data_IF_242370019982
#
_entry.id   IF_242370019982
#
_cell.length_a   1.000
_cell.length_b   1.000
_cell.length_c   1.000
_cell.angle_alpha   90.00
_cell.angle_beta   90.00
_cell.angle_gamma   90.00
#
_symmetry.space_group_name_H-M   'P 1'
#
loop_
_entity.id
_entity.type
_entity.pdbx_description
1 polymer ?
#
# COMPACT_ATOMS: atom_id res chain seq x y z
N UNK A 1 -16.78 -63.92 -15.50
CA UNK A 1 -16.76 -62.45 -15.95
C UNK A 1 -16.50 -61.24 -15.11
N UNK A 2 -15.25 -60.94 -15.97
CA UNK A 2 -14.89 -59.66 -14.94
C UNK A 2 -15.70 -58.24 -14.92
N UNK A 3 -15.31 -57.48 -14.31
CA UNK A 3 -14.32 -56.46 -13.92
C UNK A 3 -14.23 -56.29 -12.67
N UNK A 4 -13.40 -56.20 -11.26
CA UNK A 4 -12.20 -55.19 -10.31
C UNK A 4 -12.77 -53.13 -11.42
N UNK A 5 -12.70 -52.75 -10.35
CA UNK A 5 -12.50 -51.72 -10.82
C UNK A 5 -12.70 -50.30 -9.33
N UNK A 6 -11.75 -49.95 -8.70
CA UNK A 6 -10.62 -49.53 -7.73
C UNK A 6 -11.13 -48.22 -8.00
N UNK A 7 -11.57 -47.08 -7.14
CA UNK A 7 -11.17 -46.02 -6.66
C UNK A 7 -10.73 -44.77 -7.69
N UNK A 8 -10.72 -43.36 -7.02
CA UNK A 8 -11.45 -42.68 -5.68
C UNK A 8 -11.92 -41.12 -5.73
N UNK A 9 -11.82 -40.64 -4.88
CA UNK A 9 -11.61 -39.38 -4.15
C UNK A 9 -12.84 -38.59 -4.60
N UNK A 10 -13.57 -38.13 -3.96
CA UNK A 10 -14.09 -36.57 -3.32
C UNK A 10 -12.99 -36.24 -2.64
N UNK A 11 -12.64 -34.86 -2.96
CA UNK A 11 -11.92 -33.47 -3.42
C UNK A 11 -11.74 -33.16 -1.38
N UNK A 12 -10.63 -32.94 -0.97
CA UNK A 12 -9.83 -32.14 0.23
C UNK A 12 -10.92 -30.92 0.35
N UNK A 13 -11.63 -30.26 0.48
CA UNK A 13 -11.94 -29.08 1.08
C UNK A 13 -10.42 -28.49 1.25
N UNK A 14 -9.82 -27.68 0.49
CA UNK A 14 -9.15 -26.69 0.95
C UNK A 14 -9.50 -25.43 1.59
N UNK A 15 -9.55 -25.66 2.74
CA UNK A 15 -10.10 -23.93 3.61
C UNK A 15 -8.88 -23.06 3.22
N UNK A 16 -9.07 -21.85 2.59
CA UNK A 16 -9.42 -20.48 2.79
C UNK A 16 -7.88 -20.76 4.19
N UNK A 17 -7.13 -20.68 4.04
CA UNK A 17 -6.30 -19.91 5.69
C UNK A 17 -6.93 -18.70 5.75
N UNK A 18 -7.81 -18.54 6.84
CA UNK A 18 -8.53 -17.73 7.37
C UNK A 18 -6.69 -17.11 8.18
N UNK A 19 -6.64 -15.89 7.38
CA UNK A 19 -5.63 -14.73 7.49
C UNK A 19 -6.12 -13.97 9.36
N UNK A 20 -6.03 -14.41 10.17
CA UNK A 20 -6.04 -14.02 11.72
C UNK A 20 -5.82 -12.46 11.36
N UNK A 21 -6.52 -11.66 11.99
CA UNK A 21 -6.74 -10.23 11.78
C UNK A 21 -5.32 -9.43 12.32
N UNK A 22 -4.72 -10.16 13.23
CA UNK A 22 -3.75 -9.87 14.61
C UNK A 22 -1.94 -10.55 13.84
N UNK A 23 -2.49 -11.64 13.01
CA UNK A 23 -0.99 -12.48 12.91
C UNK A 23 -1.10 -11.45 11.07
N UNK A 24 0.45 -10.16 11.60
CA UNK A 24 0.82 -9.88 11.03
C UNK A 24 2.15 -10.66 10.04
N UNK A 25 2.20 -10.90 8.91
CA UNK A 25 2.92 -11.94 8.10
C UNK A 25 4.15 -11.52 8.43
N UNK A 26 4.82 -12.13 9.55
CA UNK A 26 6.38 -12.27 9.88
C UNK A 26 7.16 -11.30 9.21
N UNK A 27 7.19 -10.03 9.37
CA UNK A 27 8.28 -9.14 8.27
C UNK A 27 9.10 -10.35 8.04
N UNK A 28 9.51 -10.30 6.30
CA UNK A 28 9.78 -11.35 5.59
C UNK A 28 11.10 -11.51 6.13
N UNK A 29 12.14 -12.55 6.32
CA UNK A 29 12.99 -13.28 6.99
C UNK A 29 14.10 -12.52 6.40
N UNK A 30 14.53 -12.00 5.46
CA UNK A 30 15.17 -10.89 4.37
C UNK A 30 14.46 -9.93 4.09
N UNK A 31 15.12 -8.76 4.10
CA UNK A 31 13.95 -7.59 3.60
C UNK A 31 14.39 -7.12 2.27
N UNK A 32 13.50 -6.74 1.18
CA UNK A 32 13.60 -7.10 -0.39
C UNK A 32 14.59 -5.53 -0.37
N UNK A 33 15.45 -6.19 -1.66
CA UNK A 33 16.32 -5.33 -2.11
C UNK A 33 15.73 -5.19 -3.43
N UNK A 34 15.09 -5.66 -4.41
CA UNK A 34 15.60 -6.09 -5.69
C UNK A 34 13.32 -5.62 -5.94
N UNK A 35 13.06 -4.19 -6.65
CA UNK A 35 11.87 -4.33 -6.80
C UNK A 35 10.79 -5.07 -7.94
N UNK A 36 10.44 -5.65 -7.98
CA UNK A 36 9.84 -6.76 -8.87
C UNK A 36 8.10 -6.42 -8.75
N UNK A 37 7.69 -6.71 -9.60
CA UNK A 37 5.80 -7.10 -9.54
C UNK A 37 5.48 -7.63 -7.76
N UNK A 38 5.95 -8.62 -7.48
CA UNK A 38 5.18 -9.25 -6.36
C UNK A 38 5.58 -8.74 -5.43
N UNK A 39 6.60 -8.07 -5.27
CA UNK A 39 7.09 -6.77 -3.77
C UNK A 39 6.34 -6.24 -4.07
N UNK A 40 5.81 -5.19 -5.12
CA UNK A 40 4.85 -4.58 -5.73
C UNK A 40 3.57 -4.75 -4.88
N UNK A 41 3.15 -6.16 -5.36
CA UNK A 41 1.92 -6.91 -4.95
C UNK A 41 1.87 -7.25 -3.40
N UNK A 42 2.99 -7.11 -2.24
CA UNK A 42 3.05 -7.55 -1.07
C UNK A 42 2.69 -6.07 -0.49
N UNK A 43 3.69 -5.03 -1.10
CA UNK A 43 3.76 -4.05 -0.38
C UNK A 43 2.08 -3.37 -0.50
N UNK A 44 1.64 -3.51 -1.69
CA UNK A 44 -0.10 -3.06 -1.72
C UNK A 44 -1.20 -3.80 -0.60
N UNK A 45 -1.04 -4.96 -1.26
CA UNK A 45 -2.02 -5.57 0.01
C UNK A 45 -1.33 -6.29 1.47
N UNK A 46 -0.23 -5.71 1.96
CA UNK A 46 0.33 -5.85 3.17
C UNK A 46 -0.21 -4.53 3.69
N UNK A 47 -0.12 -3.31 3.30
CA UNK A 47 -0.63 -1.67 3.36
C UNK A 47 -1.63 -1.65 3.20
N UNK A 48 -2.83 -2.53 2.68
CA UNK A 48 -3.85 -1.98 2.76
C UNK A 48 -4.96 -2.86 3.62
N UNK A 49 -4.23 -4.16 3.80
CA UNK A 49 -4.73 -4.68 4.96
C UNK A 49 -4.69 -4.18 6.26
N UNK A 50 -3.68 -2.93 6.58
CA UNK A 50 -3.14 -2.43 7.64
C UNK A 50 -4.23 -1.35 7.73
N UNK A 51 -4.36 -0.68 6.30
CA UNK A 51 -5.50 0.41 6.72
C UNK A 51 -6.90 -0.05 6.60
N UNK A 52 -7.68 -1.07 6.76
CA UNK A 52 -8.63 -1.77 6.73
C UNK A 52 -8.87 -1.54 8.02
N UNK A 53 -8.09 -2.21 8.77
CA UNK A 53 -8.08 -2.49 10.55
C UNK A 53 -7.39 -0.88 11.19
N UNK A 54 -7.05 -0.44 10.54
CA UNK A 54 -6.69 1.54 11.38
C UNK A 54 -7.97 1.89 11.34
N UNK A 55 -8.15 2.78 12.66
CA UNK A 55 -9.62 3.08 13.08
C UNK A 55 -9.79 4.81 12.35
N UNK A 56 -8.63 5.41 12.11
CA UNK A 56 -8.94 6.69 11.12
C UNK A 56 -9.30 6.40 9.74
N UNK A 57 -8.71 5.71 9.21
CA UNK A 57 -8.62 5.10 7.83
C UNK A 57 -9.69 4.57 7.24
N UNK A 58 -9.59 3.39 8.09
CA UNK A 58 -10.80 1.88 7.90
C UNK A 58 -12.18 2.26 7.55
N UNK A 59 -12.96 3.58 8.03
CA UNK A 59 -14.39 4.23 7.78
C UNK A 59 -14.00 4.44 6.81
N UNK A 60 -12.85 5.42 6.51
CA UNK A 60 -13.13 6.05 4.85
C UNK A 60 -13.02 5.26 4.11
N UNK A 61 -12.27 4.14 3.81
CA UNK A 61 -12.00 2.64 2.67
C UNK A 61 -12.96 2.27 3.14
N UNK A 62 -13.32 1.83 4.34
CA UNK A 62 -14.91 0.92 4.14
C UNK A 62 -15.96 1.83 3.06
N UNK A 63 -16.19 3.17 3.67
CA UNK A 63 -17.05 3.93 2.79
C UNK A 63 -16.98 3.92 1.16
N UNK A 64 -15.54 3.85 0.73
CA UNK A 64 -15.19 4.18 -0.44
C UNK A 64 -15.17 3.38 -1.15
N UNK A 65 -15.02 1.91 -0.42
CA UNK A 65 -14.85 0.57 -1.15
C UNK A 65 -15.43 -0.97 -1.32
N UNK A 66 -16.90 0.09 -0.51
CA UNK A 66 -18.00 -1.35 -0.10
C UNK A 66 -17.97 -2.18 -1.26
N UNK A 67 -17.47 -3.59 -1.24
CA UNK A 67 -17.60 -4.60 -2.30
C UNK A 67 -16.65 -4.84 -3.56
N UNK A 68 -15.88 -3.33 -3.09
CA UNK A 68 -14.85 -3.48 -4.30
C UNK A 68 -13.36 -3.52 -4.09
N UNK A 69 -13.16 -4.06 -3.01
CA UNK A 69 -11.92 -3.93 -2.11
C UNK A 69 -10.35 -4.81 -3.56
N UNK A 70 -11.10 -5.62 -3.94
CA UNK A 70 -10.25 -6.59 -4.80
C UNK A 70 -10.06 -5.76 -5.99
N UNK A 71 -10.70 -5.24 -7.04
CA UNK A 71 -10.72 -4.06 -7.74
C UNK A 71 -10.00 -3.15 -7.30
N UNK A 72 -10.02 -2.11 -6.43
CA UNK A 72 -8.98 -1.35 -6.17
C UNK A 72 -7.29 -2.03 -5.54
N UNK A 73 -7.27 -3.14 -5.10
CA UNK A 73 -5.52 -3.58 -4.69
C UNK A 73 -5.43 -3.67 -6.05
N UNK A 74 -5.71 -4.54 -7.10
CA UNK A 74 -5.89 -4.56 -9.03
C UNK A 74 -4.98 -3.18 -9.01
N UNK A 75 -5.90 -2.47 -8.65
CA UNK A 75 -5.73 -0.71 -9.25
C UNK A 75 -4.38 -0.10 -8.73
N UNK A 76 -4.15 -0.35 -7.45
CA UNK A 76 -3.42 0.18 -6.32
C UNK A 76 -1.41 -0.96 -6.74
N UNK A 77 -1.82 -2.29 -7.46
CA UNK A 77 -0.69 -2.89 -7.88
C UNK A 77 -0.39 -1.92 -9.14
N UNK A 78 -1.11 -1.76 -9.99
CA UNK A 78 -1.32 -1.14 -11.27
C UNK A 78 -0.70 -0.12 -11.33
N UNK A 79 -0.91 0.78 -10.26
CA UNK A 79 -0.08 2.48 -9.93
C UNK A 79 0.95 2.59 -9.48
N UNK A 80 1.23 1.68 -8.32
CA UNK A 80 2.77 1.43 -7.90
C UNK A 80 3.83 0.89 -8.55
N UNK A 81 3.39 -0.12 -9.70
CA UNK A 81 4.32 -0.55 -10.62
C UNK A 81 4.38 0.43 -11.59
N UNK A 82 3.16 1.04 -12.38
CA UNK A 82 3.40 2.31 -12.77
C UNK A 82 4.62 3.57 -12.75
N UNK A 83 4.80 3.67 -11.58
CA UNK A 83 5.70 4.78 -10.69
C UNK A 83 7.13 3.94 -10.30
N UNK A 84 7.21 2.81 -9.98
CA UNK A 84 8.44 2.17 -9.37
C UNK A 84 9.16 1.52 -10.27
N UNK A 85 8.41 0.48 -11.48
CA UNK A 85 8.77 0.24 -12.64
C UNK A 85 9.08 0.30 -14.14
N UNK A 86 8.12 1.73 -14.21
CA UNK A 86 7.58 2.33 -15.22
C UNK A 86 6.99 1.39 -16.10
N UNK A 87 5.75 0.89 -15.40
CA UNK A 87 4.99 0.48 -16.20
C UNK A 87 3.64 0.92 -17.04
N UNK A 88 3.60 0.77 -17.66
CA UNK A 88 2.06 1.76 -18.36
C UNK A 88 0.89 1.27 -18.41
N UNK A 89 0.23 0.52 -16.93
CA UNK A 89 -1.17 0.17 -16.61
C UNK A 89 -1.67 1.00 -16.03
N UNK A 90 -1.39 1.97 -15.10
CA UNK A 90 -2.12 3.05 -14.21
C UNK A 90 -2.87 3.93 -15.06
N UNK A 91 -3.92 4.24 -15.71
CA UNK A 91 -4.54 4.87 -16.23
C UNK A 91 -6.02 5.43 -15.17
N UNK A 92 -5.84 6.98 -14.72
CA UNK A 92 -6.15 7.38 -13.72
C UNK A 92 -5.88 8.95 -13.20
N UNK A 93 -7.19 9.55 -12.99
CA UNK A 93 -6.32 10.58 -12.00
C UNK A 93 -6.31 10.61 -10.44
N UNK A 94 -5.63 10.73 -9.43
CA UNK A 94 -5.44 10.67 -8.44
C UNK A 94 -6.18 11.70 -7.45
N UNK A 95 -6.36 12.39 -7.85
CA UNK A 95 -6.66 13.87 -7.26
C UNK A 95 -8.02 13.78 -7.40
N UNK A 96 -8.49 13.59 -8.79
CA UNK A 96 -10.16 13.45 -8.86
C UNK A 96 -11.11 12.59 -8.15
N UNK A 97 -10.03 11.12 -7.94
CA UNK A 97 -10.58 10.12 -6.94
C UNK A 97 -10.60 10.66 -5.13
N UNK A 98 -9.94 11.69 -5.43
CA UNK A 98 -10.18 11.36 -3.84
C UNK A 98 -10.96 13.03 -3.11
N UNK A 99 -10.88 13.80 -4.04
CA UNK A 99 -12.53 15.41 -4.16
C UNK A 99 -13.50 14.47 -3.44
N UNK A 100 -14.23 13.37 -3.94
CA UNK A 100 -15.41 13.42 -3.16
C UNK A 100 -15.29 12.86 -1.76
N UNK A 101 -14.37 12.65 -1.27
CA UNK A 101 -14.23 12.60 0.53
C UNK A 101 -13.92 13.76 1.09
N UNK A 102 -14.90 14.42 1.29
CA UNK A 102 -14.58 16.04 1.73
C UNK A 102 -14.56 16.16 3.44
N UNK A 103 -14.36 14.93 3.79
CA UNK A 103 -14.65 15.06 5.61
C UNK A 103 -13.01 14.60 5.39
N UNK A 104 -11.96 14.38 4.47
CA UNK A 104 -10.39 14.20 4.32
C UNK A 104 -9.54 15.23 4.92
N UNK A 105 -9.15 14.66 6.26
CA UNK A 105 -7.93 15.92 6.96
C UNK A 105 -6.54 15.63 6.75
N UNK A 106 -6.14 16.25 6.84
CA UNK A 106 -4.23 16.42 7.26
C UNK A 106 -4.07 15.41 8.49
N UNK A 107 -4.95 15.13 9.66
CA UNK A 107 -4.90 13.64 10.08
C UNK A 107 -4.80 12.82 9.61
N UNK A 108 -5.89 12.06 8.14
CA UNK A 108 -6.17 11.08 7.11
C UNK A 108 -4.68 10.80 6.39
N UNK A 109 -4.06 12.25 6.11
CA UNK A 109 -2.76 11.75 5.20
C UNK A 109 -1.82 11.73 5.88
N UNK A 110 -1.59 12.11 7.51
CA UNK A 110 -0.80 11.55 8.24
C UNK A 110 -0.52 10.93 8.76
N UNK A 111 -1.75 10.04 9.05
CA UNK A 111 -1.78 8.74 9.74
C UNK A 111 -1.60 7.69 8.00
N UNK A 112 -1.96 7.77 6.85
CA UNK A 112 -1.56 7.09 5.89
C UNK A 112 -0.29 6.88 5.26
N UNK A 113 0.67 8.47 5.52
CA UNK A 113 1.95 8.29 5.35
C UNK A 113 2.63 7.49 6.28
N UNK A 114 2.38 7.57 7.50
CA UNK A 114 3.12 6.62 8.97
C UNK A 114 2.71 5.47 8.45
N UNK A 115 1.51 4.63 8.66
CA UNK A 115 1.19 3.59 7.97
C UNK A 115 2.10 3.11 6.41
N UNK A 116 2.07 3.89 5.73
CA UNK A 116 3.14 3.35 4.53
C UNK A 116 4.28 3.62 4.46
N UNK A 117 5.02 3.99 5.17
CA UNK A 117 6.59 4.38 5.29
C UNK A 117 6.92 3.20 6.66
N UNK A 118 6.18 2.99 7.74
CA UNK A 118 6.14 1.53 8.73
C UNK A 118 6.27 0.60 7.83
N UNK A 119 5.40 0.79 6.54
CA UNK A 119 5.18 -0.83 5.87
C UNK A 119 6.28 -1.17 4.93
N UNK A 120 6.66 0.30 4.58
CA UNK A 120 8.12 0.06 4.10
C UNK A 120 9.48 -0.21 4.33
N UNK A 121 9.59 0.43 5.82
CA UNK A 121 11.13 -0.03 6.30
C UNK A 121 10.76 -1.34 6.80
N UNK A 122 9.54 -2.50 7.48
CA UNK A 122 9.39 -3.64 7.68
C UNK A 122 9.77 -4.50 6.32
N UNK A 123 9.37 -4.11 5.23
CA UNK A 123 9.25 -5.11 3.87
C UNK A 123 10.36 -5.22 2.85
N UNK A 124 11.06 -3.73 3.09
CA UNK A 124 12.25 -3.17 1.96
C UNK A 124 13.59 -2.68 2.80
N UNK A 125 14.44 -3.18 1.88
CA UNK A 125 16.34 -2.25 2.33
C UNK A 125 15.89 -0.86 1.93
N UNK A 126 16.68 -0.04 3.03
CA UNK A 126 16.65 1.57 2.77
C UNK A 126 16.37 1.83 1.36
N UNK A 127 17.23 1.19 0.55
CA UNK A 127 16.74 2.11 -1.57
C UNK A 127 16.03 1.76 -1.75
N UNK A 128 14.96 0.20 -1.47
CA UNK A 128 13.49 0.08 -2.09
C UNK A 128 12.60 0.90 -1.33
N UNK A 129 12.44 0.74 -0.28
CA UNK A 129 12.02 1.53 0.31
C UNK A 129 11.70 2.83 -0.20
N UNK A 130 13.15 3.80 0.07
CA UNK A 130 13.12 5.31 -0.92
C UNK A 130 12.60 5.22 -2.04
N UNK A 131 12.17 4.44 -3.03
CA UNK A 131 11.84 4.72 -4.25
C UNK A 131 10.93 4.45 -4.38
N UNK A 132 9.88 4.17 -3.21
CA UNK A 132 8.76 4.10 -2.94
C UNK A 132 7.77 5.57 -2.83
N UNK A 133 9.11 5.79 -1.12
CA UNK A 133 8.81 6.84 -0.20
C UNK A 133 8.60 7.90 -1.07
N UNK A 134 9.50 8.21 -1.86
CA UNK A 134 9.88 9.65 -2.54
C UNK A 134 8.48 10.52 -3.33
N UNK A 135 8.14 9.14 -4.34
CA UNK A 135 6.72 9.43 -5.38
C UNK A 135 5.70 9.58 -4.06
N UNK A 136 5.39 8.88 -3.13
CA UNK A 136 4.56 9.24 -1.86
C UNK A 136 4.07 10.56 -1.57
N UNK A 137 5.38 11.00 -0.84
CA UNK A 137 5.79 11.97 -0.36
C UNK A 137 5.03 13.27 -1.82
N UNK A 138 5.49 13.12 -2.66
CA UNK A 138 4.97 14.57 -3.76
C UNK A 138 3.77 14.12 -4.33
N UNK A 139 2.82 12.71 -4.12
CA UNK A 139 1.78 12.63 -4.16
C UNK A 139 0.82 13.41 -3.31
N UNK A 140 1.00 13.28 -1.75
CA UNK A 140 0.66 13.44 -0.71
C UNK A 140 0.66 14.97 -0.22
N UNK A 141 1.78 15.60 -0.73
CA UNK A 141 2.05 17.00 -1.24
C UNK A 141 1.13 17.63 -1.93
N UNK A 142 0.98 17.18 -3.26
CA UNK A 142 -0.24 17.21 -4.22
C UNK A 142 -1.40 17.72 -4.00
N UNK A 143 -1.76 16.33 -3.61
CA UNK A 143 -3.21 16.07 -3.06
C UNK A 143 -3.78 16.89 -1.72
N UNK A 144 -3.07 17.28 -1.21
CA UNK A 144 -3.08 17.81 0.30
C UNK A 144 -3.44 19.61 -0.49
N UNK A 145 -2.45 19.71 -1.11
CA UNK A 145 -2.43 21.42 -1.88
C UNK A 145 -4.20 21.28 -2.87
N UNK A 146 -3.83 19.93 -2.93
CA UNK A 146 -5.37 20.57 -4.37
C UNK A 146 -6.42 20.38 -3.47
N UNK A 147 -6.78 19.41 -1.89
CA UNK A 147 -7.88 19.52 -1.59
C UNK A 147 -7.92 20.89 -0.40
N UNK A 148 -7.21 21.51 0.17
CA UNK A 148 -7.37 22.07 1.22
C UNK A 148 -6.38 23.73 0.67
N UNK A 149 -6.10 24.04 -0.37
CA UNK A 149 -5.87 25.07 -0.72
C UNK A 149 -4.09 25.03 -0.46
N UNK A 150 -3.68 26.54 -0.76
CA UNK A 150 -2.33 27.28 -0.72
C UNK A 150 -2.09 27.71 0.20
N UNK A 151 -2.91 28.63 1.22
CA UNK A 151 -2.81 28.63 2.58
C UNK A 151 -2.68 27.43 3.65
N UNK A 152 -3.25 26.07 3.20
CA UNK A 152 -2.72 24.94 4.05
C UNK A 152 -1.17 25.04 4.44
N UNK A 153 -1.44 24.27 5.85
CA UNK A 153 -0.27 24.19 6.53
C UNK A 153 -0.02 22.50 6.78
N UNK A 154 0.87 21.81 7.20
CA UNK A 154 1.15 20.50 7.40
C UNK A 154 0.96 20.38 8.83
N UNK A 155 0.32 19.73 9.36
CA UNK A 155 0.65 19.38 10.96
C UNK A 155 1.84 19.26 11.11
N UNK A 156 2.37 19.58 12.80
CA UNK A 156 3.88 19.38 13.12
C UNK A 156 4.46 17.79 12.87
N UNK A 157 3.72 17.38 13.03
CA UNK A 157 4.03 15.74 13.05
C UNK A 157 4.29 14.99 11.89
N UNK A 158 3.33 15.70 10.78
CA UNK A 158 3.11 15.64 9.09
C UNK A 158 4.22 16.01 8.79
N UNK A 159 5.18 17.27 9.31
CA UNK A 159 6.80 17.69 8.83
C UNK A 159 7.32 17.25 9.35
N UNK A 160 7.79 16.59 10.37
CA UNK A 160 8.55 16.23 11.10
C UNK A 160 8.91 14.62 10.23
N UNK A 161 7.37 13.49 10.29
CA UNK A 161 7.72 12.66 9.73
C UNK A 161 8.44 12.98 8.19
N UNK A 162 8.18 13.70 7.24
CA UNK A 162 8.55 13.99 6.29
C UNK A 162 10.04 14.26 6.32
N UNK A 163 10.05 15.09 7.38
CA UNK A 163 11.85 15.57 7.25
C UNK A 163 12.81 14.20 7.43
N UNK A 164 12.37 13.68 8.07
CA UNK A 164 12.71 12.30 9.22
C UNK A 164 12.99 11.62 7.73
N UNK A 165 12.07 11.18 6.92
CA UNK A 165 12.30 10.00 5.73
C UNK A 165 13.27 10.71 4.87
N UNK A 166 13.01 12.01 4.26
CA UNK A 166 14.04 13.00 3.47
C UNK A 166 15.38 12.87 3.92
N UNK A 167 15.87 12.65 5.05
CA UNK A 167 16.91 12.53 5.96
C UNK A 167 17.49 11.20 5.71
N UNK A 168 16.68 10.05 5.55
CA UNK A 168 17.27 8.74 5.62
C UNK A 168 17.39 8.52 3.61
N UNK A 169 17.65 9.13 3.44
CA UNK A 169 17.59 8.93 1.69
C UNK A 169 18.72 8.74 1.43
N UNK A 170 18.96 7.32 0.98
CA UNK A 170 20.52 6.49 0.83
C UNK A 170 21.51 7.31 -0.03
N UNK A 171 22.60 7.12 0.18
CA UNK A 171 23.48 7.38 -1.19
C UNK A 171 23.77 7.20 -2.24
N UNK A 172 23.73 7.20 -3.46
CA UNK A 172 23.38 6.53 -4.59
C UNK A 172 24.82 6.50 -4.79
N UNK A 173 25.44 4.67 -4.52
CA UNK A 173 26.27 4.54 -4.98
C UNK A 173 26.03 4.71 -6.39
N UNK A 174 27.74 5.62 -6.70
CA UNK A 174 27.82 5.58 -8.38
C UNK A 174 28.59 4.32 -8.76
N UNK A 175 28.30 3.50 -9.39
CA UNK A 175 29.43 2.26 -10.02
C UNK A 175 29.71 3.57 -11.77
#
# INVERSE_FOLDING_TARGET
>A
MSADSTLPTTVRSAGQPAIDPLEWPTAPAARIADIDEDAVRLLVHTFYGRIRDDDLLGPVFRQALEGRWDMHLEKMVAFWSSIVLGAKRYRGNVTQAHQPFGHLSGEHFSCWLALFFDTLDKLFEPQAAFAFAEPAIRIAESLQLNLFGWEYTLPPAQRALLDSIKQRRPTRQHD
#
